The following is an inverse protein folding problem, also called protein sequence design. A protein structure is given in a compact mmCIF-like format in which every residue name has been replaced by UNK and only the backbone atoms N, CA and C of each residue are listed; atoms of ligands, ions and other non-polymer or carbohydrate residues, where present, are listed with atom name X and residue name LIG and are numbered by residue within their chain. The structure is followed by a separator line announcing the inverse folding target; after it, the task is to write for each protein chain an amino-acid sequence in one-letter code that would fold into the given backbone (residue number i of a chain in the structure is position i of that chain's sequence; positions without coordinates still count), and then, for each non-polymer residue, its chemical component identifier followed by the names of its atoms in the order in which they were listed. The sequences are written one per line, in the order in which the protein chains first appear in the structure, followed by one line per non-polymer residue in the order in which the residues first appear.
data_IF_572102157560
#
_entry.id   IF_572102157560
#
_cell.length_a   1.000
_cell.length_b   1.000
_cell.length_c   1.000
_cell.angle_alpha   90.00
_cell.angle_beta   90.00
_cell.angle_gamma   90.00
#
_symmetry.space_group_name_H-M   'P 1'
#
loop_
_entity.id
_entity.type
_entity.pdbx_description
1 polymer ?
#
# COMPACT_ATOMS: atom_id res chain seq x y z
N UNK A 1 -2.81 53.87 27.79
CA UNK A 1 -3.70 54.45 26.37
C UNK A 1 -3.01 53.11 25.37
N UNK A 2 -3.40 52.02 25.24
CA UNK A 2 -4.46 51.70 24.10
C UNK A 2 -3.74 51.09 22.79
N UNK A 3 -3.76 50.08 22.19
CA UNK A 3 -4.59 49.25 22.47
C UNK A 3 -3.98 47.57 22.00
N UNK A 4 -4.07 46.72 22.19
CA UNK A 4 -4.32 44.84 22.53
C UNK A 4 -5.24 44.55 20.48
N UNK A 5 -4.96 44.34 19.94
CA UNK A 5 -5.81 43.66 19.21
C UNK A 5 -5.53 42.26 18.98
N UNK A 6 -6.56 41.68 20.13
CA UNK A 6 -6.93 39.92 19.79
C UNK A 6 -7.47 39.66 18.45
N UNK A 7 -7.04 39.22 18.10
CA UNK A 7 -7.19 38.51 16.39
C UNK A 7 -7.76 36.73 16.76
N UNK A 8 -8.91 36.40 17.32
CA UNK A 8 -9.75 34.91 17.27
C UNK A 8 -9.50 34.59 16.10
N UNK A 9 -8.73 33.36 15.82
CA UNK A 9 -8.90 32.43 14.61
C UNK A 9 -10.20 31.68 14.74
N UNK A 10 -11.31 31.34 14.21
CA UNK A 10 -12.53 30.84 14.53
C UNK A 10 -11.65 29.89 14.01
N UNK A 11 -12.26 28.21 14.93
CA UNK A 11 -12.40 26.57 14.36
C UNK A 11 -13.27 26.69 13.48
N UNK A 12 -12.99 26.48 12.33
CA UNK A 12 -13.86 25.94 11.33
C UNK A 12 -13.76 24.15 11.58
N UNK A 13 -15.10 24.60 12.10
CA UNK A 13 -16.17 22.68 11.95
C UNK A 13 -15.83 22.40 11.59
N UNK A 14 -15.23 21.06 11.06
CA UNK A 14 -15.65 20.07 9.84
C UNK A 14 -16.62 19.37 9.85
N UNK A 15 -17.92 19.85 9.30
CA UNK A 15 -18.81 18.69 9.15
C UNK A 15 -18.64 17.79 8.07
N UNK A 16 -18.73 16.99 8.71
CA UNK A 16 -18.55 15.69 8.10
C UNK A 16 -20.17 15.59 7.67
N UNK A 17 -20.60 15.47 6.04
CA UNK A 17 -21.43 14.83 4.98
C UNK A 17 -21.57 13.93 4.90
N UNK A 18 -21.92 12.54 5.46
CA UNK A 18 -22.75 11.57 5.80
C UNK A 18 -24.06 11.84 4.84
N UNK A 19 -24.09 12.20 3.40
CA UNK A 19 -25.62 12.70 2.72
C UNK A 19 -25.42 10.86 2.45
N UNK A 20 -26.12 10.32 3.53
CA UNK A 20 -26.69 8.91 2.84
C UNK A 20 -27.97 8.57 3.81
N UNK A 21 -28.24 9.71 4.85
CA UNK A 21 -29.43 9.58 5.64
C UNK A 21 -30.89 9.61 4.81
N UNK A 22 -30.53 10.40 3.91
CA UNK A 22 -31.92 11.40 3.34
C UNK A 22 -32.45 10.04 2.28
N UNK A 23 -31.82 9.35 2.25
CA UNK A 23 -32.52 8.15 1.37
C UNK A 23 -33.68 7.10 2.39
N UNK A 24 -33.43 7.32 3.79
CA UNK A 24 -33.82 6.17 4.36
C UNK A 24 -35.36 6.74 5.37
N UNK A 25 -35.72 8.34 5.05
CA UNK A 25 -36.87 8.83 5.97
C UNK A 25 -38.22 8.05 4.98
N UNK A 26 -38.05 8.08 3.57
CA UNK A 26 -39.09 8.04 2.83
C UNK A 26 -39.35 6.73 2.61
N UNK A 27 -39.30 5.82 3.42
CA UNK A 27 -39.36 4.29 3.32
C UNK A 27 -40.42 3.92 5.02
N UNK A 28 -40.42 4.62 5.76
CA UNK A 28 -41.02 4.45 6.73
C UNK A 28 -42.03 5.26 7.61
N UNK A 29 -42.81 5.36 6.38
CA UNK A 29 -44.55 5.34 7.41
C UNK A 29 -44.88 3.98 8.45
N UNK A 30 -45.10 4.50 9.65
CA UNK A 30 -45.94 3.55 10.43
C UNK A 30 -47.32 3.39 10.09
N UNK A 31 -47.79 2.56 9.47
CA UNK A 31 -49.74 2.46 9.15
C UNK A 31 -49.27 0.96 8.75
N UNK A 32 -50.02 0.37 9.77
CA UNK A 32 -51.05 -0.70 9.15
C UNK A 32 -50.61 -2.42 8.48
N UNK A 33 -49.98 -3.11 8.76
CA UNK A 33 -50.33 -4.43 8.73
C UNK A 33 -51.10 -5.01 9.52
N UNK A 34 -52.42 -5.14 9.47
CA UNK A 34 -53.33 -6.60 10.77
C UNK A 34 -52.32 -7.35 10.39
N UNK A 35 -52.61 -7.99 11.24
CA UNK A 35 -52.21 -9.69 11.86
C UNK A 35 -53.63 -10.33 11.35
N UNK A 36 -53.89 -10.58 9.99
CA UNK A 36 -55.26 -11.90 9.83
C UNK A 36 -54.21 -12.75 8.55
N UNK A 37 -53.50 -13.60 8.74
CA UNK A 37 -54.13 -15.10 8.16
C UNK A 37 -52.56 -15.76 8.03
N UNK A 38 -52.71 -16.81 9.21
CA UNK A 38 -51.97 -17.72 9.17
C UNK A 38 -52.26 -19.16 8.60
N UNK A 39 -51.72 -19.24 7.26
CA UNK A 39 -51.90 -20.13 6.94
C UNK A 39 -52.07 -20.39 5.48
N UNK A 40 -51.08 -20.55 4.56
CA UNK A 40 -50.91 -21.45 3.18
C UNK A 40 -49.11 -21.44 2.89
N UNK A 41 -49.15 -22.64 2.55
CA UNK A 41 -48.11 -23.56 1.93
C UNK A 41 -46.70 -23.00 2.21
N UNK A 42 -45.92 -23.98 3.02
CA UNK A 42 -44.45 -24.59 2.40
C UNK A 42 -44.15 -24.62 1.15
N UNK A 43 -43.35 -23.80 0.42
CA UNK A 43 -42.43 -23.91 -0.72
C UNK A 43 -41.74 -22.40 -1.18
N UNK A 44 -40.78 -21.97 -0.12
CA UNK A 44 -39.57 -20.95 -0.57
C UNK A 44 -38.64 -21.98 0.32
N UNK A 45 -37.73 -22.39 -0.28
CA UNK A 45 -35.82 -23.01 0.13
C UNK A 45 -35.22 -22.48 -0.79
N UNK A 46 -36.14 -21.68 -2.17
CA UNK A 46 -34.52 -21.72 -3.37
C UNK A 46 -34.21 -20.03 -3.38
N UNK A 47 -35.15 -19.37 -3.21
CA UNK A 47 -35.04 -17.93 -3.52
C UNK A 47 -33.82 -17.14 -2.18
N UNK A 48 -33.63 -17.57 -0.89
CA UNK A 48 -32.33 -17.24 -0.44
C UNK A 48 -31.15 -17.08 -1.08
N UNK A 49 -30.91 -18.35 -2.18
CA UNK A 49 -29.49 -17.90 -2.69
C UNK A 49 -29.28 -16.93 -3.84
N UNK A 50 -30.38 -16.79 -4.52
CA UNK A 50 -30.20 -15.47 -5.66
C UNK A 50 -30.47 -14.19 -4.71
N UNK A 51 -30.86 -13.87 -3.76
CA UNK A 51 -30.54 -12.33 -3.19
C UNK A 51 -29.36 -12.12 -2.05
N UNK A 52 -28.57 -13.35 -1.97
CA UNK A 52 -27.02 -13.25 -1.69
C UNK A 52 -26.21 -12.59 -3.35
N UNK A 53 -26.37 -13.12 -4.25
CA UNK A 53 -25.87 -13.56 -5.55
C UNK A 53 -24.97 -12.16 -5.46
N UNK A 54 -25.38 -11.02 -5.42
CA UNK A 54 -24.47 -9.70 -5.49
C UNK A 54 -23.26 -9.45 -4.25
N UNK A 55 -23.89 -9.75 -3.13
CA UNK A 55 -23.29 -9.79 -1.81
C UNK A 55 -22.38 -10.43 -2.14
N UNK A 56 -22.27 -12.20 -2.70
CA UNK A 56 -21.02 -13.04 -2.48
C UNK A 56 -20.40 -12.44 -3.28
N UNK A 57 -20.91 -11.78 -4.62
CA UNK A 57 -20.02 -11.66 -5.81
C UNK A 57 -19.01 -10.42 -5.43
N UNK A 58 -19.27 -9.26 -4.67
CA UNK A 58 -18.60 -8.22 -4.16
C UNK A 58 -17.81 -9.28 -2.93
N UNK A 59 -17.89 -10.15 -2.10
CA UNK A 59 -16.74 -10.48 -1.12
C UNK A 59 -16.33 -11.41 -2.16
N UNK A 60 -16.22 -11.84 -3.12
CA UNK A 60 -14.91 -12.90 -4.20
C UNK A 60 -14.40 -11.78 -3.96
N UNK A 61 -14.71 -10.26 -5.05
CA UNK A 61 -13.93 -9.26 -5.28
C UNK A 61 -12.91 -8.78 -4.80
N UNK A 62 -13.67 -8.68 -3.21
CA UNK A 62 -12.85 -7.92 -2.15
C UNK A 62 -11.68 -9.25 -1.95
N UNK A 63 -11.93 -10.44 -1.87
CA UNK A 63 -10.84 -11.38 -1.63
C UNK A 63 -10.08 -11.66 -2.49
N UNK A 64 -10.16 -11.10 -3.88
CA UNK A 64 -9.09 -10.59 -4.92
C UNK A 64 -8.36 -10.03 -5.01
N UNK A 65 -9.13 -8.45 -4.39
CA UNK A 65 -8.41 -7.45 -3.89
C UNK A 65 -7.37 -8.01 -3.16
N UNK A 66 -7.92 -8.16 -1.78
CA UNK A 66 -6.90 -8.50 -0.94
C UNK A 66 -5.55 -9.30 -1.11
N UNK A 67 -5.49 -10.33 -2.32
CA UNK A 67 -5.14 -11.29 -2.82
C UNK A 67 -4.14 -10.22 -3.24
N UNK A 68 -4.49 -9.49 -4.66
CA UNK A 68 -3.40 -8.46 -5.34
C UNK A 68 -2.79 -7.49 -4.41
N UNK A 69 -3.36 -6.57 -2.96
CA UNK A 69 -2.72 -6.28 -2.25
C UNK A 69 -1.27 -6.98 -1.21
N UNK A 70 -1.84 -8.21 -1.27
CA UNK A 70 -1.09 -8.84 -0.28
C UNK A 70 0.13 -9.36 -1.72
N UNK A 71 -0.32 -9.99 -2.53
CA UNK A 71 0.97 -9.95 -3.73
C UNK A 71 1.74 -8.29 -3.98
N UNK A 72 0.85 -7.45 -3.80
CA UNK A 72 1.83 -5.94 -4.38
C UNK A 72 1.98 -5.62 -2.94
N UNK A 73 1.79 -5.62 -1.49
CA UNK A 73 2.26 -5.03 -0.15
C UNK A 73 3.60 -5.03 -0.49
N UNK A 74 3.46 -3.13 -0.26
CA UNK A 74 5.34 -2.68 -0.34
C UNK A 74 5.37 -3.15 1.24
N UNK A 75 6.22 -4.22 1.16
CA UNK A 75 6.56 -4.77 2.39
C UNK A 75 6.64 -3.40 3.77
N UNK A 76 6.21 -3.52 4.42
CA UNK A 76 6.10 -2.06 5.11
C UNK A 76 7.39 -2.47 6.29
N UNK A 77 8.53 -1.59 5.97
CA UNK A 77 9.68 -1.65 6.39
C UNK A 77 9.89 -1.76 8.07
N UNK A 78 8.68 -1.26 8.45
CA UNK A 78 8.24 -0.91 10.14
C UNK A 78 8.23 -2.33 10.45
N UNK A 79 7.41 -3.20 9.74
CA UNK A 79 6.90 -4.58 10.68
C UNK A 79 7.97 -5.98 10.62
N UNK A 80 9.26 -5.47 9.63
CA UNK A 80 10.58 -6.52 9.41
C UNK A 80 11.49 -6.34 10.76
N UNK A 81 11.76 -7.10 11.12
CA UNK A 81 12.72 -7.46 12.43
C UNK A 81 13.78 -6.71 12.36
N UNK A 82 14.40 -6.37 14.04
CA UNK A 82 15.18 -5.39 13.47
C UNK A 82 16.69 -5.62 12.93
N UNK A 83 17.39 -6.74 12.81
CA UNK A 83 18.43 -6.76 12.07
C UNK A 83 18.55 -6.61 10.13
N UNK A 84 16.82 -7.30 10.01
CA UNK A 84 16.78 -6.96 8.44
C UNK A 84 16.45 -5.31 7.99
N UNK A 85 15.81 -4.89 9.13
CA UNK A 85 15.73 -3.22 8.91
C UNK A 85 16.86 -2.44 8.59
N UNK A 86 18.01 -3.53 9.45
CA UNK A 86 19.54 -2.79 9.56
C UNK A 86 19.96 -3.05 8.08
N UNK A 87 20.02 -3.89 7.63
CA UNK A 87 20.32 -4.53 6.55
C UNK A 87 19.94 -3.84 5.49
N UNK A 88 18.63 -3.59 5.39
CA UNK A 88 17.83 -2.60 4.34
C UNK A 88 18.40 -1.28 4.41
N UNK A 89 18.40 -0.92 5.56
CA UNK A 89 18.98 0.56 5.67
C UNK A 89 20.61 0.74 4.91
N UNK A 90 21.32 0.12 5.32
CA UNK A 90 22.25 -0.21 4.57
C UNK A 90 22.64 -0.58 3.06
N UNK A 91 21.66 -1.14 2.83
CA UNK A 91 21.59 -1.44 1.38
C UNK A 91 21.24 0.08 0.23
N UNK A 92 19.84 0.80 1.02
CA UNK A 92 19.64 1.55 0.56
C UNK A 92 20.59 2.75 0.51
N UNK A 93 21.23 2.74 1.58
CA UNK A 93 22.14 4.09 1.77
C UNK A 93 23.76 3.77 0.58
N UNK A 94 24.32 2.36 0.69
CA UNK A 94 24.62 2.09 -0.16
C UNK A 94 24.76 2.22 -1.50
N UNK A 95 23.76 1.71 -1.83
CA UNK A 95 23.45 2.05 -3.45
C UNK A 95 22.53 3.62 -4.05
N UNK A 96 22.38 4.33 -2.77
CA UNK A 96 21.98 5.44 -2.64
C UNK A 96 22.24 6.26 -4.18
N UNK A 97 23.35 6.11 -4.29
CA UNK A 97 24.27 7.06 -5.66
C UNK A 97 24.36 6.14 -7.20
N UNK A 98 24.14 6.54 -8.38
CA UNK A 98 24.32 5.58 -9.11
C UNK A 98 26.18 5.56 -9.50
N UNK A 99 26.39 4.54 -9.61
CA UNK A 99 28.07 4.37 -10.36
C UNK A 99 28.15 4.71 -11.28
N UNK A 100 27.51 5.47 -12.44
CA UNK A 100 27.52 5.52 -13.84
C UNK A 100 27.88 7.50 -13.65
N UNK A 101 26.73 7.44 -13.45
CA UNK A 101 26.34 8.62 -13.62
C UNK A 101 26.74 10.16 -11.88
N UNK A 102 26.87 9.27 -10.82
CA UNK A 102 26.60 10.42 -9.46
C UNK A 102 25.48 10.80 -9.02
N UNK A 103 24.42 10.13 -9.73
CA UNK A 103 22.72 10.72 -9.50
C UNK A 103 22.04 9.72 -8.68
N UNK A 104 21.18 10.28 -8.03
CA UNK A 104 20.22 9.54 -6.88
C UNK A 104 19.62 8.42 -7.14
N UNK A 105 19.77 7.60 -7.11
CA UNK A 105 18.81 6.45 -7.33
C UNK A 105 17.16 6.62 -6.62
N UNK A 106 16.15 6.17 -7.23
CA UNK A 106 15.29 6.18 -6.83
C UNK A 106 14.98 4.83 -5.75
N UNK A 107 14.36 4.88 -4.62
CA UNK A 107 14.30 4.83 -3.21
C UNK A 107 13.46 3.77 -3.80
N UNK A 108 12.37 3.78 -4.40
CA UNK A 108 11.28 2.76 -4.71
C UNK A 108 11.85 1.84 -5.71
N UNK A 109 12.85 2.05 -6.52
CA UNK A 109 13.45 1.14 -7.35
C UNK A 109 14.51 -0.09 -6.31
N UNK A 110 15.48 0.78 -6.01
CA UNK A 110 16.41 0.33 -4.95
C UNK A 110 15.47 -0.36 -3.40
N UNK A 111 14.30 -0.58 -3.06
CA UNK A 111 12.93 -1.46 -2.38
C UNK A 111 12.88 -2.56 -2.95
N UNK A 112 12.03 -2.28 -3.95
CA UNK A 112 11.88 -2.81 -5.24
C UNK A 112 12.56 -4.16 -5.50
N UNK A 113 13.83 -4.21 -5.65
CA UNK A 113 15.22 -4.97 -5.95
C UNK A 113 15.70 -5.80 -4.75
N UNK A 114 15.64 -4.97 -3.38
CA UNK A 114 15.80 -5.38 -2.22
C UNK A 114 14.56 -6.56 -1.90
N UNK A 115 13.52 -6.42 -2.05
CA UNK A 115 12.16 -6.73 -1.49
C UNK A 115 11.95 -8.23 -3.19
N UNK A 116 12.84 -8.55 -4.21
CA UNK A 116 12.23 -8.77 -4.90
C UNK A 116 12.38 -10.68 -4.86
N UNK A 117 12.36 -11.56 -5.31
CA UNK A 117 12.33 -12.63 -5.04
C UNK A 117 12.97 -13.11 -6.38
N UNK A 118 12.32 -12.21 -7.14
CA UNK A 118 12.56 -12.88 -8.80
C UNK A 118 14.05 -12.72 -8.88
N UNK A 119 14.91 -11.18 -8.05
CA UNK A 119 15.92 -10.80 -8.39
C UNK A 119 16.96 -11.40 -7.17
N UNK A 120 16.20 -12.07 -6.20
CA UNK A 120 17.42 -12.87 -4.93
C UNK A 120 18.80 -12.84 -5.06
N UNK A 121 19.09 -13.63 -6.24
CA UNK A 121 20.59 -13.84 -6.67
C UNK A 121 21.71 -12.47 -6.51
N UNK A 122 21.05 -11.81 -7.55
CA UNK A 122 20.92 -10.61 -7.55
C UNK A 122 21.59 -9.50 -5.91
N UNK A 123 20.19 -9.63 -5.51
CA UNK A 123 20.20 -8.97 -4.16
C UNK A 123 21.37 -9.58 -3.44
N UNK A 124 21.53 -11.07 -3.19
CA UNK A 124 22.64 -11.81 -2.75
C UNK A 124 24.10 -10.98 -2.70
N UNK A 125 24.30 -10.85 -3.79
CA UNK A 125 25.85 -10.51 -4.46
C UNK A 125 25.29 -8.93 -4.32
N UNK A 126 24.91 -7.80 -4.46
CA UNK A 126 25.01 -7.18 -3.63
C UNK A 126 25.52 -6.62 -2.91
N UNK A 127 24.57 -7.25 -1.78
CA UNK A 127 25.20 -7.67 -0.44
C UNK A 127 26.31 -7.79 0.15
N UNK A 128 26.83 -9.16 -0.86
CA UNK A 128 28.31 -9.73 -0.04
C UNK A 128 28.82 -7.86 -0.89
N UNK A 129 28.77 -7.57 -1.53
CA UNK A 129 29.68 -6.14 -2.00
C UNK A 129 29.74 -4.92 -1.17
N UNK A 130 28.45 -5.34 -0.46
CA UNK A 130 28.63 -4.15 0.54
C UNK A 130 29.69 -4.35 1.79
N UNK A 131 29.34 -6.04 2.12
CA UNK A 131 30.11 -6.29 3.47
C UNK A 131 31.60 -6.24 3.01
N UNK A 132 32.04 -6.51 1.28
CA UNK A 132 33.50 -6.39 1.34
C UNK A 132 33.84 -4.72 1.12
N UNK A 133 33.21 -3.99 0.89
CA UNK A 133 33.59 -2.60 0.33
C UNK A 133 33.73 -1.74 1.90
N UNK A 134 32.81 -2.66 3.09
CA UNK A 134 33.18 -1.73 4.59
C UNK A 134 34.28 -2.92 5.07
N UNK A 135 34.90 -4.07 4.91
CA UNK A 135 35.90 -4.47 5.44
C UNK A 135 37.23 -4.20 4.96
N UNK A 136 36.76 -3.82 3.41
CA UNK A 136 37.99 -3.58 2.23
C UNK A 136 38.47 -2.29 2.02
N UNK A 137 39.11 -1.24 2.50
CA UNK A 137 39.33 0.36 1.85
C UNK A 137 39.48 0.29 0.95
N UNK A 138 40.44 -0.35 0.12
CA UNK A 138 40.97 -1.19 -1.44
C UNK A 138 40.59 -1.15 -2.38
N UNK A 139 39.25 -1.44 -2.27
CA UNK A 139 38.29 -1.92 -3.32
C UNK A 139 37.81 -0.70 -4.18
N UNK A 140 38.03 0.59 -4.29
CA UNK A 140 38.29 2.06 -4.56
C UNK A 140 38.05 2.03 -5.88
N UNK A 141 38.42 0.96 -6.76
CA UNK A 141 38.22 0.72 -8.56
C UNK A 141 37.28 0.28 -8.72
N UNK A 142 36.66 -0.56 -8.02
CA UNK A 142 35.39 -1.91 -8.68
C UNK A 142 34.24 -0.59 -8.35
N UNK A 143 33.81 -0.04 -9.63
CA UNK A 143 32.32 0.88 -9.71
C UNK A 143 31.15 -0.23 -9.70
N UNK A 144 30.77 -1.18 -8.69
CA UNK A 144 30.07 -2.05 -8.48
C UNK A 144 29.06 -1.29 -7.99
N UNK A 145 27.66 -0.94 -8.71
CA UNK A 145 26.59 -0.60 -8.02
C UNK A 145 25.08 -0.86 -8.87
N UNK A 146 24.14 -0.01 -8.37
CA UNK A 146 23.00 0.34 -9.26
C UNK A 146 23.40 1.17 -10.26
N UNK A 147 22.63 0.64 -11.35
CA UNK A 147 22.45 1.85 -12.07
C UNK A 147 21.18 2.95 -11.93
N UNK A 148 21.28 4.29 -11.97
CA UNK A 148 19.97 5.06 -12.14
C UNK A 148 19.21 4.48 -13.09
N UNK A 149 17.68 5.07 -13.35
CA UNK A 149 16.83 4.33 -14.83
C UNK A 149 17.02 5.24 -15.61
N UNK A 150 17.97 6.35 -15.72
CA UNK A 150 18.11 6.92 -16.96
C UNK A 150 19.49 6.28 -17.50
N UNK A 151 20.40 5.76 -16.62
CA UNK A 151 21.47 4.68 -16.71
C UNK A 151 21.20 3.64 -17.79
N UNK A 152 20.27 3.15 -16.65
CA UNK A 152 19.88 1.61 -17.47
C UNK A 152 19.03 1.56 -18.25
N UNK A 153 18.47 2.73 -18.88
CA UNK A 153 17.62 3.05 -20.21
C UNK A 153 18.79 3.31 -21.07
N UNK A 154 19.78 3.97 -20.85
CA UNK A 154 20.48 4.42 -21.69
C UNK A 154 21.85 3.23 -22.43
N UNK A 155 22.29 2.04 -21.72
CA UNK A 155 22.80 0.94 -21.33
C UNK A 155 21.76 0.03 -21.68
N UNK A 156 20.80 -0.26 -21.59
CA UNK A 156 19.86 -1.90 -21.57
C UNK A 156 18.87 -1.51 -21.79
N UNK A 157 18.28 -0.05 -22.45
CA UNK A 157 17.19 0.09 -22.82
C UNK A 157 17.38 -0.25 -24.28
N UNK A 158 16.52 -0.87 -24.93
CA UNK A 158 16.54 -0.86 -26.74
C UNK A 158 15.05 -0.51 -27.34
#
# INVERSE_FOLDING_TARGET
MSEEVNKNRSKSEFGFFNTAIEYLEDRFTPAECTSDSLNELSHECDDLDHKNQLRNEMLAELENLKELLISHSNLDVKSLPEDERKNFRRFINFYSRCPLCGNYNHYFNLKRLYFSEEHHILKEKLTKFINLGIENKKVSDIHVGVPCCMCYKRFFGD
#
